data_IF_139458568844
#
_entry.id   IF_139458568844
#
_cell.length_a   1.000
_cell.length_b   1.000
_cell.length_c   1.000
_cell.angle_alpha   90.00
_cell.angle_beta   90.00
_cell.angle_gamma   90.00
#
_symmetry.space_group_name_H-M   'P 1'
#
loop_
_entity.id
_entity.type
_entity.pdbx_description
1 polymer ?
#
# COMPACT_ATOMS: atom_id res chain seq x y z
N UNK A 1 11.78 -2.81 21.39
CA UNK A 1 11.26 -3.91 20.73
C UNK A 1 10.66 -3.16 19.27
N UNK A 2 11.48 -3.65 18.33
CA UNK A 2 11.08 -3.23 16.89
C UNK A 2 10.13 -3.65 16.78
N UNK A 3 8.89 -2.75 15.67
CA UNK A 3 7.06 -2.95 15.29
C UNK A 3 7.16 -4.04 14.81
N UNK A 4 8.62 -4.30 14.18
CA UNK A 4 8.99 -5.87 12.51
C UNK A 4 8.62 -6.59 13.57
N UNK A 5 9.06 -7.05 14.90
CA UNK A 5 8.98 -8.29 15.23
C UNK A 5 7.51 -8.93 15.40
N UNK A 6 6.43 -8.38 15.62
CA UNK A 6 5.62 -9.12 15.56
C UNK A 6 4.86 -9.45 14.10
N UNK A 7 5.57 -9.08 13.25
CA UNK A 7 5.06 -9.06 11.52
C UNK A 7 6.04 -10.58 11.31
N UNK A 8 7.02 -10.56 11.75
CA UNK A 8 7.60 -11.74 11.51
C UNK A 8 7.54 -13.06 11.81
N UNK A 9 6.37 -12.55 12.98
CA UNK A 9 5.64 -14.04 13.96
C UNK A 9 4.19 -14.17 13.23
N UNK A 10 4.23 -12.96 11.72
CA UNK A 10 2.81 -13.84 11.35
C UNK A 10 2.84 -15.29 11.12
N UNK A 11 2.03 -16.36 11.64
CA UNK A 11 1.89 -17.72 11.71
C UNK A 11 2.16 -17.90 10.46
N UNK A 12 2.99 -18.71 10.07
CA UNK A 12 3.36 -19.51 8.69
C UNK A 12 1.74 -19.69 8.02
N UNK A 13 0.54 -20.41 8.99
CA UNK A 13 -0.57 -20.17 9.08
C UNK A 13 -1.69 -19.04 9.34
N UNK A 14 -2.82 -18.53 8.17
CA UNK A 14 -3.17 -17.32 8.88
C UNK A 14 -3.73 -18.05 10.60
N UNK A 15 -4.40 -16.85 11.19
CA UNK A 15 -4.74 -16.61 12.48
C UNK A 15 -6.51 -17.80 12.41
N UNK A 16 -6.17 -18.74 13.39
CA UNK A 16 -7.19 -19.37 13.26
C UNK A 16 -8.88 -18.71 13.20
N UNK A 17 -9.73 -19.00 12.96
CA UNK A 17 -11.07 -18.35 12.61
C UNK A 17 -11.90 -18.18 13.79
N UNK A 18 -10.80 -18.34 15.25
CA UNK A 18 -11.24 -18.36 16.71
C UNK A 18 -10.87 -16.95 17.17
N UNK A 19 -10.16 -15.92 16.55
CA UNK A 19 -9.43 -14.95 16.81
C UNK A 19 -10.49 -13.63 16.82
N UNK A 20 -10.88 -13.39 17.64
CA UNK A 20 -11.84 -12.22 18.12
C UNK A 20 -11.74 -11.15 16.42
N UNK A 21 -12.57 -10.48 16.43
CA UNK A 21 -12.80 -9.58 15.32
C UNK A 21 -11.25 -8.07 15.52
N UNK A 22 -11.51 -7.54 17.27
CA UNK A 22 -10.84 -6.13 17.53
C UNK A 22 -9.08 -7.26 17.44
N UNK A 23 -8.86 -8.50 17.54
CA UNK A 23 -7.35 -9.36 17.33
C UNK A 23 -7.21 -9.26 15.80
N UNK A 24 -8.26 -9.46 14.62
CA UNK A 24 -8.09 -9.48 13.22
C UNK A 24 -7.71 -8.04 13.04
N UNK A 25 -8.49 -7.00 13.51
CA UNK A 25 -8.51 -5.64 13.03
C UNK A 25 -6.74 -5.32 13.36
N UNK A 26 -6.63 -5.97 14.43
CA UNK A 26 -4.73 -5.24 14.65
C UNK A 26 -3.76 -5.76 14.30
N UNK A 27 -4.17 -7.07 13.63
CA UNK A 27 -3.13 -7.45 12.66
C UNK A 27 -3.03 -6.84 11.31
N UNK A 28 -4.20 -6.98 10.70
CA UNK A 28 -4.22 -5.83 9.51
C UNK A 28 -3.72 -4.74 9.50
N UNK A 29 -4.31 -3.75 10.94
CA UNK A 29 -3.71 -2.34 11.51
C UNK A 29 -2.18 -2.68 10.92
N UNK A 30 -1.01 -3.81 11.56
CA UNK A 30 0.04 -3.56 11.75
C UNK A 30 0.60 -4.23 10.47
N UNK A 31 -0.18 -5.04 9.45
CA UNK A 31 0.05 -5.16 7.96
C UNK A 31 0.27 -3.51 6.69
N UNK A 32 -0.82 -2.73 7.54
CA UNK A 32 -0.75 -1.52 6.98
C UNK A 32 0.56 -0.63 7.07
N UNK A 33 1.30 -0.48 8.02
CA UNK A 33 2.41 -0.04 8.45
C UNK A 33 4.25 -0.83 7.52
N UNK A 34 3.71 -1.67 7.34
CA UNK A 34 4.78 -2.17 5.83
C UNK A 34 4.19 -1.23 4.78
N UNK A 35 3.67 -0.15 4.44
CA UNK A 35 3.55 0.47 3.13
C UNK A 35 4.71 1.23 3.15
N UNK A 36 5.02 1.48 1.91
CA UNK A 36 6.34 1.93 1.46
C UNK A 36 5.90 3.16 1.92
N UNK A 37 6.49 4.21 2.30
CA UNK A 37 6.68 5.69 2.21
C UNK A 37 8.14 6.44 2.17
N UNK A 38 8.10 7.79 1.26
CA UNK A 38 9.68 8.01 1.34
C UNK A 38 10.14 8.33 2.74
N UNK A 39 11.25 8.04 2.63
CA UNK A 39 12.31 7.89 4.01
C UNK A 39 11.85 7.31 4.73
N UNK A 40 10.79 6.24 5.08
CA UNK A 40 9.88 5.61 5.65
C UNK A 40 9.24 6.59 7.30
N UNK A 41 8.67 7.58 6.24
CA UNK A 41 8.14 8.49 7.16
C UNK A 41 6.37 8.07 7.73
N UNK A 42 6.02 7.21 7.36
CA UNK A 42 4.34 6.79 7.26
C UNK A 42 3.94 8.12 7.79
N UNK A 43 3.29 8.78 6.65
CA UNK A 43 2.65 10.57 6.58
C UNK A 43 0.81 9.62 6.42
N UNK A 44 0.36 9.01 7.80
CA UNK A 44 -0.82 8.77 7.81
C UNK A 44 -0.65 8.16 9.18
N UNK A 45 -2.18 8.57 9.85
CA UNK A 45 -2.88 7.92 10.78
C UNK A 45 -4.02 7.01 10.45
N UNK A 46 -4.10 6.22 11.67
CA UNK A 46 -5.36 5.51 11.48
C UNK A 46 -5.96 5.46 13.06
N UNK A 47 -7.43 5.74 12.89
CA UNK A 47 -8.13 5.62 13.81
C UNK A 47 -8.94 4.76 13.97
N UNK A 48 -9.18 3.91 15.30
CA UNK A 48 -9.89 2.73 15.02
C UNK A 48 -11.81 3.30 15.54
N UNK A 49 -12.65 3.28 15.57
CA UNK A 49 -14.02 3.94 16.42
C UNK A 49 -14.94 2.54 15.98
N UNK A 50 -15.44 1.33 16.78
CA UNK A 50 -16.33 0.66 16.64
C UNK A 50 -15.66 -0.78 15.82
N UNK A 51 -16.99 -0.53 14.44
CA UNK A 51 -16.71 -1.04 13.44
C UNK A 51 -15.83 -0.09 12.10
N UNK A 52 -15.56 0.71 12.36
CA UNK A 52 -15.04 1.72 11.41
C UNK A 52 -13.52 2.40 11.75
N UNK A 53 -12.77 2.10 10.55
CA UNK A 53 -11.33 2.28 10.51
C UNK A 53 -11.17 3.82 9.74
N UNK A 54 -10.72 4.84 9.90
CA UNK A 54 -10.35 6.40 9.73
C UNK A 54 -9.17 6.15 9.23
N UNK A 55 -8.64 6.56 7.88
CA UNK A 55 -7.24 6.42 7.24
C UNK A 55 -6.94 7.93 6.88
N UNK A 56 -6.13 8.78 7.60
CA UNK A 56 -5.84 10.20 7.46
C UNK A 56 -4.52 10.33 7.03
N UNK A 57 -4.18 11.40 5.93
CA UNK A 57 -2.77 11.80 6.08
C UNK A 57 -2.41 12.47 7.24
N UNK A 58 -1.42 12.31 7.57
CA UNK A 58 -0.42 13.06 8.96
C UNK A 58 0.34 14.37 8.31
N UNK A 59 -0.19 15.55 8.42
CA UNK A 59 0.57 16.55 8.14
C UNK A 59 1.88 16.72 9.06
N UNK A 60 1.95 16.53 10.25
CA UNK A 60 2.96 16.56 11.22
C UNK A 60 4.32 15.77 10.54
N UNK A 61 4.07 14.87 9.59
CA UNK A 61 5.04 13.66 8.98
C UNK A 61 5.42 14.61 7.57
N UNK A 62 4.41 15.54 6.90
CA UNK A 62 4.90 15.87 5.84
C UNK A 62 5.94 16.19 5.33
N UNK A 63 6.51 16.52 4.31
CA UNK A 63 8.47 16.68 4.10
C UNK A 63 7.98 18.14 2.57
N UNK A 64 7.59 19.05 3.37
CA UNK A 64 6.76 20.15 2.05
C UNK A 64 7.87 20.48 0.90
N UNK A 65 9.41 20.72 1.59
CA UNK A 65 10.55 20.28 0.40
C UNK A 65 10.51 19.79 -0.15
N UNK A 66 9.75 18.28 -0.24
CA UNK A 66 10.48 17.09 -0.89
C UNK A 66 8.97 16.66 -1.67
N UNK A 67 7.52 17.17 -1.05
CA UNK A 67 6.60 16.79 -1.28
C UNK A 67 5.33 18.29 -0.94
N UNK A 68 5.91 19.23 -1.82
CA UNK A 68 5.09 20.70 -1.84
C UNK A 68 3.41 20.28 -2.12
N UNK A 69 3.13 19.25 -3.33
CA UNK A 69 1.86 19.36 -3.66
C UNK A 69 1.33 17.91 -2.42
N UNK A 70 2.19 17.69 -1.87
CA UNK A 70 1.34 16.48 -1.39
C UNK A 70 1.46 15.16 -1.96
N UNK A 71 1.33 15.10 -3.18
CA UNK A 71 1.36 13.73 -4.33
C UNK A 71 1.93 12.33 -3.30
N UNK A 72 2.88 12.43 -2.89
CA UNK A 72 3.87 11.12 -2.76
C UNK A 72 3.02 11.18 -1.24
N UNK A 73 3.10 11.96 -0.16
CA UNK A 73 1.74 11.49 1.40
C UNK A 73 0.74 10.97 0.50
N UNK A 74 -0.14 11.07 -0.43
CA UNK A 74 -1.34 10.82 -0.89
C UNK A 74 -1.08 9.35 -1.27
N UNK A 75 0.30 9.01 -1.96
CA UNK A 75 0.65 7.50 -3.00
C UNK A 75 1.22 6.90 -1.71
N UNK A 76 1.98 7.49 -0.94
CA UNK A 76 1.87 6.61 0.66
C UNK A 76 0.59 6.06 1.68
N UNK A 77 -0.22 6.94 1.61
CA UNK A 77 -1.53 6.82 2.24
C UNK A 77 -2.06 5.46 1.32
N UNK A 78 -2.05 5.91 0.43
CA UNK A 78 -2.70 4.91 -0.48
C UNK A 78 -2.23 3.24 -0.56
N UNK A 79 -0.91 3.10 -0.59
CA UNK A 79 -0.56 2.11 -0.11
C UNK A 79 -0.35 1.37 0.59
N UNK A 80 -0.88 2.24 1.90
CA UNK A 80 -1.30 1.48 3.74
C UNK A 80 -2.84 1.35 3.67
N UNK A 81 -3.45 1.87 2.73
CA UNK A 81 -4.75 1.20 2.56
C UNK A 81 -5.01 0.27 1.70
N UNK A 82 -4.42 -0.36 0.42
CA UNK A 82 -4.16 -1.43 -0.03
C UNK A 82 -3.59 -2.41 1.01
N UNK A 83 -2.48 -2.42 1.45
CA UNK A 83 -1.91 -3.44 2.72
C UNK A 83 -3.22 -3.46 3.84
N UNK A 84 -4.15 -2.86 4.12
CA UNK A 84 -4.66 -2.98 5.21
C UNK A 84 -6.23 -3.60 4.90
N UNK A 85 -6.17 -3.30 3.51
CA UNK A 85 -7.79 -3.71 3.10
C UNK A 85 -7.32 -5.46 2.38
N UNK A 86 -6.23 -5.49 1.95
CA UNK A 86 -5.73 -6.99 1.73
C UNK A 86 -5.43 -7.84 2.73
N UNK A 87 -5.00 -7.13 3.81
CA UNK A 87 -5.22 -7.74 5.39
C UNK A 87 -6.28 -8.02 5.66
N UNK A 88 -7.25 -6.93 6.14
CA UNK A 88 -8.61 -7.84 6.20
C UNK A 88 -9.27 -8.64 5.56
N UNK A 89 -9.40 -8.50 4.42
CA UNK A 89 -9.81 -9.59 3.78
C UNK A 89 -9.21 -10.83 4.01
N UNK A 90 -7.53 -10.77 4.10
CA UNK A 90 -7.29 -12.32 4.31
C UNK A 90 -7.40 -12.78 5.62
N UNK A 91 -7.60 -11.89 6.36
CA UNK A 91 -8.06 -12.14 7.79
C UNK A 91 -9.31 -13.02 7.92
N UNK A 92 -10.16 -12.56 7.08
CA UNK A 92 -11.45 -13.40 6.79
C UNK A 92 -12.38 -12.09 7.13
N UNK A 93 -12.39 -10.87 7.20
CA UNK A 93 -13.07 -9.55 7.57
C UNK A 93 -13.34 -8.37 5.93
N UNK A 94 -14.99 -9.30 6.13
CA UNK A 94 -15.52 -8.16 5.28
C UNK A 94 -15.49 -6.15 5.15
N UNK A 95 -15.10 -5.79 4.06
CA UNK A 95 -15.17 -4.59 4.22
C UNK A 95 -15.68 -3.74 3.09
N UNK A 96 -15.96 -2.60 3.48
CA UNK A 96 -16.25 -1.14 2.06
C UNK A 96 -15.70 -0.35 2.57
N UNK A 97 -15.29 0.47 1.66
CA UNK A 97 -13.98 1.78 1.57
C UNK A 97 -15.05 2.56 0.89
N UNK A 98 -15.20 3.70 1.31
CA UNK A 98 -15.34 5.34 1.24
C UNK A 98 -13.91 5.95 0.84
N UNK A 99 -13.57 6.31 -0.49
CA UNK A 99 -12.40 7.29 -0.86
C UNK A 99 -12.51 8.70 -0.65
N UNK A 100 -12.00 9.32 -0.02
CA UNK A 100 -11.47 10.88 -0.10
C UNK A 100 -13.20 11.27 0.34
N UNK A 101 -13.43 11.01 1.45
CA UNK A 101 -15.32 11.47 1.98
C UNK A 101 -15.13 12.91 2.60
N UNK A 102 -15.68 13.87 2.11
CA UNK A 102 -15.91 14.75 2.33
C UNK A 102 -15.67 15.58 3.87
N UNK A 103 -15.93 14.72 4.65
CA UNK A 103 -16.20 15.49 6.32
C UNK A 103 -14.59 16.04 6.84
N UNK A 104 -13.63 16.07 6.00
CA UNK A 104 -12.29 16.12 6.46
C UNK A 104 -11.48 16.11 5.70
N UNK A 105 -10.77 17.04 5.55
CA UNK A 105 -9.62 17.04 4.70
C UNK A 105 -8.37 16.30 4.32
N UNK A 106 -7.98 16.19 5.25
CA UNK A 106 -7.09 14.76 5.76
C UNK A 106 -7.52 13.54 5.50
N UNK A 107 -9.16 13.00 5.46
CA UNK A 107 -9.42 11.79 5.53
C UNK A 107 -9.42 11.20 4.28
N UNK A 108 -8.50 10.32 4.09
CA UNK A 108 -7.81 9.26 2.87
C UNK A 108 -8.96 8.32 2.57
N UNK A 109 -9.42 7.34 3.14
CA UNK A 109 -10.40 6.66 3.52
C UNK A 109 -11.08 6.43 4.58
N UNK A 110 -12.52 6.01 4.70
CA UNK A 110 -13.34 5.46 5.59
C UNK A 110 -13.45 3.87 5.42
N UNK A 111 -13.38 2.66 6.31
CA UNK A 111 -13.43 1.42 5.72
C UNK A 111 -14.43 0.97 7.08
N UNK A 112 -15.62 0.78 6.63
CA UNK A 112 -16.23 0.00 7.25
C UNK A 112 -16.67 -1.55 7.45
N UNK A 113 -16.39 -2.19 8.38
CA UNK A 113 -16.11 -3.60 8.65
C UNK A 113 -18.04 -4.08 8.55
N UNK A 114 -17.99 -5.08 7.74
CA UNK A 114 -19.35 -5.71 7.37
C UNK A 114 -19.71 -7.03 8.00
N UNK A 115 -18.58 -7.67 8.36
CA UNK A 115 -19.22 -9.01 8.95
C UNK A 115 -17.96 -10.12 8.18
N UNK A 116 -18.23 -11.44 7.87
CA UNK A 116 -16.68 -12.06 8.08
C UNK A 116 -17.21 -12.42 6.13
N UNK A 117 -15.64 -12.65 5.28
CA UNK A 117 -15.54 -13.18 4.23
C UNK A 117 -14.75 -14.13 4.07
N UNK A 118 -14.89 -15.27 3.27
CA UNK A 118 -13.99 -16.21 3.19
C UNK A 118 -12.65 -15.44 2.04
N UNK A 119 -11.20 -15.38 3.00
CA UNK A 119 -9.87 -15.23 2.16
C UNK A 119 -10.03 -15.91 0.61
N UNK A 120 -9.31 -15.29 -0.26
CA UNK A 120 -9.22 -15.82 -1.63
C UNK A 120 -7.25 -16.53 -1.34
N UNK A 121 -7.01 -17.70 -1.80
CA UNK A 121 -5.58 -17.76 -1.65
C UNK A 121 -4.49 -16.69 -2.09
N UNK A 122 -5.06 -15.74 -3.22
CA UNK A 122 -4.21 -15.11 -3.39
C UNK A 122 -4.33 -13.76 -2.47
N UNK A 123 -5.21 -13.29 -1.73
CA UNK A 123 -5.38 -12.20 -0.68
C UNK A 123 -4.04 -13.16 0.75
N UNK A 124 -4.37 -14.02 0.56
CA UNK A 124 -3.38 -14.88 1.86
C UNK A 124 -2.01 -14.76 1.40
N UNK A 125 -1.75 -15.07 0.40
CA UNK A 125 -0.41 -15.39 -0.04
C UNK A 125 0.23 -13.76 -0.40
N UNK A 126 -0.26 -12.66 -0.51
CA UNK A 126 -0.10 -11.01 -0.30
C UNK A 126 0.01 -10.94 0.72
N UNK A 127 -0.82 -11.29 1.92
CA UNK A 127 -0.42 -10.32 3.22
C UNK A 127 0.80 -11.37 3.60
N UNK A 128 1.05 -12.69 3.23
CA UNK A 128 2.33 -13.49 3.98
C UNK A 128 3.60 -12.71 3.03
N UNK A 129 3.14 -12.24 2.11
CA UNK A 129 4.74 -11.23 1.07
C UNK A 129 4.92 -9.94 1.81
N UNK A 130 3.90 -9.39 2.27
CA UNK A 130 3.60 -7.84 2.52
C UNK A 130 4.66 -7.74 3.78
N UNK A 131 5.26 -8.38 4.99
CA UNK A 131 6.64 -7.93 5.49
C UNK A 131 7.84 -8.30 4.98
N UNK A 132 7.94 -9.47 3.80
CA UNK A 132 9.10 -9.59 2.90
C UNK A 132 9.42 -8.31 1.77
N UNK A 133 8.18 -7.75 1.63
CA UNK A 133 8.47 -6.68 0.65
C UNK A 133 10.06 -5.49 0.80
N UNK A 134 10.37 -5.24 0.45
CA UNK A 134 11.80 -4.39 0.47
C UNK A 134 11.49 -3.33 -0.91
N UNK A 135 11.93 -2.22 -0.19
CA UNK A 135 12.61 -0.98 -1.66
C UNK A 135 13.55 -1.34 -2.17
N UNK A 136 14.01 -2.09 -3.42
CA UNK A 136 15.07 -2.55 -3.80
C UNK A 136 15.52 -0.57 -4.75
N UNK A 137 16.70 -0.21 -3.96
CA UNK A 137 17.56 0.63 -4.64
C UNK A 137 18.72 0.68 -6.18
N UNK A 138 19.36 -0.68 -5.45
CA UNK A 138 20.49 -1.00 -6.46
C UNK A 138 20.36 -1.14 -7.59
N UNK A 139 21.49 -1.55 -8.52
CA UNK A 139 21.00 -1.58 -10.06
C UNK A 139 20.24 -3.32 -10.29
N UNK A 140 19.25 -3.35 -11.21
CA UNK A 140 18.04 -4.24 -11.18
C UNK A 140 19.19 -5.06 -12.20
N UNK A 141 19.07 -6.14 -12.23
CA UNK A 141 19.57 -7.47 -13.17
C UNK A 141 19.11 -7.53 -14.54
N UNK A 142 19.88 -7.08 -15.71
CA UNK A 142 19.62 -6.92 -16.85
C UNK A 142 18.75 -8.80 -17.73
N UNK A 143 17.37 -8.35 -16.70
CA UNK A 143 16.80 -9.34 -17.52
C UNK A 143 14.90 -9.21 -17.53
N UNK A 144 14.76 -9.60 -18.85
CA UNK A 144 13.42 -9.08 -19.21
C UNK A 144 12.30 -9.66 -18.17
N UNK A 145 11.07 -9.24 -17.83
CA UNK A 145 10.48 -9.31 -16.85
C UNK A 145 9.26 -10.41 -17.81
N UNK A 146 9.17 -11.35 -17.16
CA UNK A 146 7.93 -12.29 -18.10
C UNK A 146 6.81 -11.66 -18.16
N UNK A 147 6.63 -12.02 -19.31
CA UNK A 147 4.68 -11.31 -20.00
C UNK A 147 3.66 -11.43 -19.34
N UNK A 148 3.43 -13.18 -18.81
CA UNK A 148 2.48 -13.16 -17.80
C UNK A 148 2.44 -12.40 -16.64
N UNK A 149 3.40 -12.27 -16.33
CA UNK A 149 4.02 -11.09 -14.67
C UNK A 149 3.43 -9.59 -15.02
N UNK A 150 3.89 -9.40 -16.35
CA UNK A 150 3.74 -7.54 -16.62
C UNK A 150 2.16 -7.96 -17.33
N UNK A 151 1.38 -8.50 -17.77
CA UNK A 151 -0.38 -8.66 -17.59
C UNK A 151 -0.66 -8.63 -16.80
N UNK A 152 -0.44 -9.16 -15.59
CA UNK A 152 -0.89 -9.76 -14.22
C UNK A 152 -1.02 -8.20 -13.66
N UNK A 153 0.68 -7.60 -13.76
CA UNK A 153 0.25 -5.87 -13.63
C UNK A 153 -0.57 -5.09 -13.49
N UNK A 154 -0.19 -5.17 -15.30
CA UNK A 154 -1.01 -3.98 -16.46
C UNK A 154 -2.32 -4.13 -15.61
N UNK A 155 -3.16 -5.24 -15.63
CA UNK A 155 -4.35 -5.81 -15.07
C UNK A 155 -4.86 -5.39 -13.71
N UNK A 156 -3.71 -5.31 -12.67
CA UNK A 156 -4.07 -5.00 -11.49
C UNK A 156 -3.89 -3.67 -11.34
N UNK A 157 -2.88 -2.71 -11.75
CA UNK A 157 -3.70 -1.14 -11.99
C UNK A 157 -4.98 -0.59 -12.80
N UNK A 158 -5.27 -1.25 -13.57
CA UNK A 158 -6.85 -0.90 -14.38
C UNK A 158 -7.82 -1.49 -12.81
N UNK A 159 -7.56 -2.31 -12.24
CA UNK A 159 -8.67 -2.63 -11.22
C UNK A 159 -8.56 -1.33 -10.33
N UNK A 160 -8.01 -0.58 -10.08
CA UNK A 160 -7.32 0.44 -9.36
C UNK A 160 -7.22 1.89 -10.19
N UNK A 161 -8.02 2.10 -11.07
CA UNK A 161 -7.81 3.16 -11.98
C UNK A 161 -6.80 4.13 -12.39
N UNK A 162 -5.64 3.17 -12.47
CA UNK A 162 -4.62 3.17 -12.80
C UNK A 162 -3.83 2.82 -14.11
N UNK A 163 -3.15 3.36 -14.52
CA UNK A 163 -2.87 2.98 -16.09
C UNK A 163 -0.84 2.45 -15.97
N UNK A 164 -0.39 1.17 -15.99
CA UNK A 164 0.89 0.66 -16.13
C UNK A 164 1.26 0.47 -17.47
N UNK A 165 2.02 1.58 -18.00
CA UNK A 165 2.82 1.49 -19.14
C UNK A 165 4.19 0.67 -19.39
N UNK A 166 4.44 -0.39 -20.12
CA UNK A 166 5.28 -1.22 -19.63
C UNK A 166 6.44 -0.63 -21.15
N UNK A 167 7.57 -0.40 -20.77
CA UNK A 167 8.63 0.78 -21.60
C UNK A 167 9.73 -0.53 -22.38
N UNK A 168 9.29 -1.02 -23.30
CA UNK A 168 9.70 -2.34 -24.01
C UNK A 168 11.07 -1.51 -24.94
N UNK A 169 11.08 -0.47 -25.67
CA UNK A 169 11.96 -0.17 -26.61
C UNK A 169 12.84 0.63 -25.80
N UNK A 170 14.05 0.70 -26.31
CA UNK A 170 15.27 1.54 -25.21
C UNK A 170 14.74 3.09 -25.74
N UNK A 171 14.50 3.01 -26.89
CA UNK A 171 13.99 4.54 -26.98
C UNK A 171 13.09 5.16 -26.34
N UNK A 172 12.15 4.71 -25.86
CA UNK A 172 10.64 5.13 -24.87
C UNK A 172 11.75 5.29 -23.30
N UNK A 173 12.61 4.34 -23.09
CA UNK A 173 13.67 4.65 -21.66
C UNK A 173 14.15 5.62 -21.52
N UNK A 174 15.33 5.45 -22.98
CA UNK A 174 16.16 6.83 -22.76
C UNK A 174 15.07 8.13 -22.93
N UNK A 175 14.03 8.51 -23.87
CA UNK A 175 13.02 9.80 -23.40
C UNK A 175 12.27 10.06 -21.98
N UNK A 176 12.15 8.79 -21.73
CA UNK A 176 11.41 9.10 -19.92
C UNK A 176 12.77 9.50 -19.55
N UNK A 177 13.91 8.82 -19.13
CA UNK A 177 15.25 9.01 -18.45
C UNK A 177 15.39 10.92 -18.91
N UNK A 178 15.73 11.60 -20.43
CA UNK A 178 15.70 13.07 -20.15
C UNK A 178 14.90 13.75 -19.58
N UNK A 179 13.40 13.07 -19.64
CA UNK A 179 12.15 14.17 -19.20
C UNK A 179 12.18 14.20 -17.40
N UNK A 180 12.83 13.22 -16.77
CA UNK A 180 13.43 13.44 -15.93
C UNK A 180 14.15 14.12 -15.41
N UNK A 181 15.17 14.18 -15.95
CA UNK A 181 16.92 15.15 -15.78
C UNK A 181 16.35 16.16 -16.13
N UNK A 182 15.61 16.34 -17.05
CA UNK A 182 15.18 17.75 -17.49
C UNK A 182 13.92 18.58 -16.11
N UNK A 183 13.33 17.57 -15.46
CA UNK A 183 12.60 17.97 -14.27
C UNK A 183 13.42 18.34 -13.13
N UNK A 184 14.01 17.67 -12.77
CA UNK A 184 15.29 17.45 -11.84
C UNK A 184 16.05 19.22 -11.62
N UNK A 185 16.19 19.22 -13.09
CA UNK A 185 17.00 20.47 -13.09
C UNK A 185 16.57 21.73 -12.71
N UNK A 186 14.96 21.55 -13.29
CA UNK A 186 14.35 22.68 -13.34
C UNK A 186 13.87 22.76 -11.87
N UNK A 187 13.90 21.76 -10.97
CA UNK A 187 13.47 22.07 -9.24
C UNK A 187 14.87 22.63 -8.67
N UNK A 188 16.13 22.72 -9.25
CA UNK A 188 17.34 23.30 -8.37
C UNK A 188 17.19 24.66 -8.41
#
# INVERSE_FOLDING_TARGET
>A
LSPWSALNNLPSQLPPPELDPPARVRLALHAALTAPSPGNSQPWRILLHGDEIFLFTDPARARPHRDPDGQQRLIAGGAALGLLRVALRALGLAEHTELLPDEHPDLLARISLSGSVAPTPEQTWLLQAAPKRRTHRPPLADRPVREPLLRRLCDLARETDAELLPLHRPAQREALAASVEAKLANDL
#
